data_IF_667989637649
#
_entry.id   IF_667989637649
#
_cell.length_a   1.000
_cell.length_b   1.000
_cell.length_c   1.000
_cell.angle_alpha   90.00
_cell.angle_beta   90.00
_cell.angle_gamma   90.00
#
_symmetry.space_group_name_H-M   'P 1'
#
loop_
_entity.id
_entity.type
_entity.pdbx_description
1 polymer ?
#
# COMPACT_ATOMS: atom_id res chain seq x y z
N UNK A 1 -30.15 6.81 32.73
CA UNK A 1 -30.46 6.87 30.64
C UNK A 1 -29.85 7.38 30.05
N UNK A 2 -28.71 8.32 30.49
CA UNK A 2 -27.77 9.39 30.02
C UNK A 2 -26.45 8.53 29.65
N UNK A 3 -26.17 7.53 30.56
CA UNK A 3 -24.68 6.90 30.52
C UNK A 3 -24.96 5.72 29.06
N UNK A 4 -25.90 4.90 29.21
CA UNK A 4 -25.85 4.15 28.23
C UNK A 4 -25.84 4.64 26.62
N UNK A 5 -26.43 6.14 26.16
CA UNK A 5 -26.22 6.75 25.04
C UNK A 5 -24.93 6.83 24.81
N UNK A 6 -23.97 7.35 25.65
CA UNK A 6 -22.64 7.99 25.62
C UNK A 6 -22.01 6.73 25.51
N UNK A 7 -22.13 5.34 26.07
CA UNK A 7 -21.27 4.53 25.98
C UNK A 7 -21.77 3.35 24.23
N UNK A 8 -23.01 3.88 24.24
CA UNK A 8 -22.61 3.34 22.77
C UNK A 8 -22.13 4.36 21.43
N UNK A 9 -22.18 5.51 21.85
CA UNK A 9 -21.63 6.78 21.30
C UNK A 9 -19.92 6.44 20.92
N UNK A 10 -19.73 6.25 22.04
CA UNK A 10 -17.80 5.99 21.68
C UNK A 10 -17.93 4.49 21.60
N UNK A 11 -18.47 3.58 21.55
CA UNK A 11 -18.28 1.62 21.08
C UNK A 11 -18.53 2.40 19.79
N UNK A 12 -19.35 3.35 19.04
CA UNK A 12 -19.59 3.25 17.31
C UNK A 12 -18.15 3.87 16.95
N UNK A 13 -18.15 5.09 17.52
CA UNK A 13 -16.89 6.12 17.16
C UNK A 13 -15.59 4.84 17.32
N UNK A 14 -15.28 4.19 18.04
CA UNK A 14 -14.14 3.16 17.80
C UNK A 14 -14.21 1.99 17.07
N UNK A 15 -15.49 1.98 16.75
CA UNK A 15 -15.79 0.82 15.99
C UNK A 15 -15.39 1.88 13.99
N UNK A 16 -15.88 2.75 14.06
CA UNK A 16 -15.31 3.57 12.92
C UNK A 16 -13.91 3.94 13.03
N UNK A 17 -13.65 4.12 13.90
CA UNK A 17 -11.97 4.58 14.26
C UNK A 17 -11.24 2.91 13.52
N UNK A 18 -11.34 1.82 13.50
CA UNK A 18 -10.57 0.81 13.82
C UNK A 18 -11.61 0.23 11.84
N UNK A 19 -12.24 0.47 11.64
CA UNK A 19 -12.94 0.59 10.17
C UNK A 19 -11.83 1.27 9.19
N UNK A 20 -11.89 2.78 9.78
CA UNK A 20 -10.75 3.51 8.86
C UNK A 20 -9.27 2.93 9.12
N UNK A 21 -9.01 2.58 9.94
CA UNK A 21 -7.86 2.11 9.70
C UNK A 21 -7.56 0.43 9.09
N UNK A 22 -8.03 -0.20 8.94
CA UNK A 22 -8.31 -1.32 8.29
C UNK A 22 -8.74 -1.34 6.84
N UNK A 23 -9.11 -0.36 6.30
CA UNK A 23 -9.52 0.34 5.15
C UNK A 23 -8.26 0.66 4.86
N UNK A 24 -7.26 1.65 5.54
CA UNK A 24 -6.09 2.16 4.88
C UNK A 24 -5.14 0.77 4.96
N UNK A 25 -4.77 -0.04 5.88
CA UNK A 25 -4.09 -1.00 5.83
C UNK A 25 -4.35 -1.80 4.79
N UNK A 26 -6.17 -1.77 3.93
CA UNK A 26 -5.88 -2.68 2.93
C UNK A 26 -5.45 -2.25 1.83
N UNK A 27 -5.87 -1.06 1.79
CA UNK A 27 -5.39 0.02 0.23
C UNK A 27 -3.62 -0.26 0.98
N UNK A 28 -3.11 0.25 1.76
CA UNK A 28 -1.88 0.23 1.55
C UNK A 28 -1.30 -1.54 1.20
N UNK A 29 -1.75 -2.29 1.79
CA UNK A 29 -1.51 -3.62 1.54
C UNK A 29 -1.65 -3.92 -0.15
N UNK A 30 -2.77 -3.18 -0.81
CA UNK A 30 -2.81 -3.65 -2.29
C UNK A 30 -1.75 -2.95 -3.35
N UNK A 31 -1.66 -1.44 -2.53
CA UNK A 31 -0.62 -0.84 -3.79
C UNK A 31 0.60 -1.62 -3.58
N UNK A 32 0.95 -2.19 -2.31
CA UNK A 32 2.48 -3.06 -2.40
C UNK A 32 2.23 -3.77 -2.88
N UNK A 33 0.98 -4.55 -3.01
CA UNK A 33 1.19 -5.56 -4.09
C UNK A 33 0.79 -5.14 -5.52
N UNK A 34 0.40 -4.05 -6.02
CA UNK A 34 0.63 -2.85 -7.00
C UNK A 34 2.02 -3.05 -7.54
N UNK A 35 2.95 -2.27 -6.93
CA UNK A 35 4.22 -2.50 -6.50
C UNK A 35 5.31 -3.41 -7.33
N UNK A 36 5.21 -4.93 -6.79
CA UNK A 36 5.68 -5.77 -7.10
C UNK A 36 5.81 -6.27 -8.47
N UNK A 37 5.37 -5.75 -9.33
CA UNK A 37 4.95 -5.64 -10.92
C UNK A 37 5.75 -4.15 -11.43
N UNK A 38 6.74 -4.20 -11.71
CA UNK A 38 7.13 -2.44 -12.36
C UNK A 38 7.00 -2.86 -13.96
N UNK A 39 5.56 -1.85 -13.90
CA UNK A 39 5.60 -1.16 -15.13
C UNK A 39 6.18 0.23 -16.49
N UNK A 40 6.38 0.06 -17.26
CA UNK A 40 7.13 1.11 -18.33
C UNK A 40 6.05 2.27 -17.87
N UNK A 41 6.32 3.53 -17.71
CA UNK A 41 5.41 4.56 -17.50
C UNK A 41 5.28 5.18 -19.21
N UNK A 42 6.46 4.62 -20.15
CA UNK A 42 6.17 5.33 -21.30
C UNK A 42 6.66 4.37 -22.27
N UNK A 43 6.32 4.16 -23.70
CA UNK A 43 7.17 3.37 -25.17
C UNK A 43 8.48 3.78 -24.91
N UNK A 44 9.07 2.95 -25.32
CA UNK A 44 10.97 3.26 -25.12
C UNK A 44 11.31 1.83 -25.64
N UNK A 45 12.75 2.62 -25.57
CA UNK A 45 13.63 0.87 -25.83
C UNK A 45 14.36 1.03 -24.37
N UNK A 46 14.75 -0.82 -23.71
CA UNK A 46 15.18 -0.63 -22.53
C UNK A 46 17.02 -0.60 -23.00
N UNK A 47 17.83 0.45 -22.54
CA UNK A 47 19.26 0.76 -22.67
C UNK A 47 20.00 -0.06 -21.89
N UNK A 48 19.61 -0.44 -20.90
CA UNK A 48 20.32 -1.33 -19.89
C UNK A 48 19.56 -2.00 -18.64
N UNK A 49 19.61 -3.39 -18.23
CA UNK A 49 19.31 -3.41 -17.32
C UNK A 49 20.43 -3.77 -16.15
N UNK A 50 19.88 -3.21 -14.89
CA UNK A 50 21.10 -2.92 -13.77
C UNK A 50 20.97 -3.75 -12.49
N UNK A 51 19.98 -4.95 -12.51
CA UNK A 51 20.06 -6.05 -11.21
C UNK A 51 19.96 -7.13 -12.19
N UNK A 52 20.09 -8.76 -11.97
CA UNK A 52 19.56 -9.61 -12.23
C UNK A 52 18.54 -10.76 -11.64
N UNK A 53 18.23 -11.50 -12.72
CA UNK A 53 16.91 -12.49 -11.48
C UNK A 53 17.23 -12.89 -10.67
N UNK A 54 16.05 -13.42 -9.75
CA UNK A 54 16.22 -13.06 -8.32
C UNK A 54 16.85 -12.46 -7.26
N UNK A 55 17.65 -11.65 -7.59
CA UNK A 55 18.32 -10.56 -6.91
C UNK A 55 17.42 -9.99 -5.52
N UNK A 56 17.41 -9.83 -4.31
CA UNK A 56 16.84 -9.13 -3.34
C UNK A 56 17.03 -7.60 -3.86
N UNK A 57 16.22 -7.09 -4.26
CA UNK A 57 15.92 -5.39 -4.52
C UNK A 57 15.47 -4.63 -3.34
N UNK A 58 16.16 -3.73 -2.95
CA UNK A 58 15.26 -2.70 -1.93
C UNK A 58 13.80 -1.69 -2.65
N UNK A 59 13.19 -0.68 -1.79
CA UNK A 59 12.64 0.17 -2.97
C UNK A 59 13.34 1.25 -3.10
N UNK A 60 12.62 1.79 -4.07
CA UNK A 60 13.35 3.03 -4.86
C UNK A 60 15.10 2.49 -5.69
N UNK A 61 15.55 1.70 -5.44
CA UNK A 61 16.75 0.64 -6.40
C UNK A 61 16.30 1.13 -8.17
N UNK A 62 16.96 1.43 -8.62
CA UNK A 62 17.44 1.68 -10.23
C UNK A 62 17.14 0.07 -10.52
N UNK A 63 16.60 -0.30 -11.47
CA UNK A 63 16.12 -1.59 -12.05
C UNK A 63 16.69 -1.71 -13.10
N UNK A 64 16.46 -0.47 -13.84
CA UNK A 64 16.67 -0.53 -15.55
C UNK A 64 16.74 0.64 -15.76
N UNK A 65 17.26 1.24 -17.04
CA UNK A 65 17.04 2.63 -17.86
C UNK A 65 16.62 2.16 -19.05
N UNK A 66 15.61 3.10 -19.03
CA UNK A 66 15.08 3.16 -20.96
C UNK A 66 15.50 3.77 -21.60
#
# INVERSE_FOLDING_TARGET
>A
MRDKQLLAQADFDSAEARLNSAKGHYLLAQDRLNDSTLVTPFSGRIAKTLVENHQQIQAQQSILVL
#
